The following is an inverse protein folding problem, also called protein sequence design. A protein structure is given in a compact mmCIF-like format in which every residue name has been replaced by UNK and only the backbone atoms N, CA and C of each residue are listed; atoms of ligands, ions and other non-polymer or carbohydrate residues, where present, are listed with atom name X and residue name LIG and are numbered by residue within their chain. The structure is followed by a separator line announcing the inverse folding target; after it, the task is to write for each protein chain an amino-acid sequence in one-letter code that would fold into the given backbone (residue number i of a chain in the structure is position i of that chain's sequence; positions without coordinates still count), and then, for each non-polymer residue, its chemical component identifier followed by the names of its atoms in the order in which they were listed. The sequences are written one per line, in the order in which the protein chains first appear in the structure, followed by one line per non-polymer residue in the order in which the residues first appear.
data_IF_557921375989
#
_entry.id   IF_557921375989
#
_cell.length_a   1.000
_cell.length_b   1.000
_cell.length_c   1.000
_cell.angle_alpha   90.00
_cell.angle_beta   90.00
_cell.angle_gamma   90.00
#
_symmetry.space_group_name_H-M   'P 1'
#
loop_
_entity.id
_entity.type
_entity.pdbx_description
1 polymer ?
#
# COMPACT_ATOMS: atom_id res chain seq x y z
N UNK A 1 -19.72 35.56 20.39
CA UNK A 1 -19.87 34.78 18.82
C UNK A 1 -19.71 34.51 17.84
N UNK A 2 -18.43 33.81 17.59
CA UNK A 2 -17.93 34.04 16.16
C UNK A 2 -17.96 34.05 15.06
N UNK A 3 -18.81 34.69 14.04
CA UNK A 3 -19.32 34.13 12.80
C UNK A 3 -18.05 33.23 11.91
N UNK A 4 -18.24 32.44 11.75
CA UNK A 4 -16.90 31.66 11.13
C UNK A 4 -17.53 31.99 9.66
N UNK A 5 -16.83 32.86 8.49
CA UNK A 5 -16.92 33.06 7.48
C UNK A 5 -16.99 31.70 6.71
N UNK A 6 -18.55 32.06 6.32
CA UNK A 6 -19.19 30.20 5.37
C UNK A 6 -17.79 29.90 3.89
N UNK A 7 -16.77 30.88 3.59
CA UNK A 7 -15.65 30.89 2.68
C UNK A 7 -14.66 29.38 3.24
N UNK A 8 -14.46 29.60 4.47
CA UNK A 8 -13.62 28.51 5.33
C UNK A 8 -13.92 27.06 5.53
N UNK A 9 -15.08 27.24 5.25
CA UNK A 9 -16.04 25.96 5.88
C UNK A 9 -16.30 25.11 4.13
N UNK A 10 -16.59 26.00 3.33
CA UNK A 10 -16.42 25.56 2.14
C UNK A 10 -15.51 25.38 1.70
N UNK A 11 -14.02 25.85 2.14
CA UNK A 11 -13.16 25.53 1.37
C UNK A 11 -12.25 24.31 2.01
N UNK A 12 -12.63 23.87 3.29
CA UNK A 12 -12.10 22.66 4.23
C UNK A 12 -13.67 21.62 3.43
N UNK A 13 -14.79 21.92 3.15
CA UNK A 13 -15.43 20.61 2.51
C UNK A 13 -14.31 20.24 0.82
N UNK A 14 -14.08 21.27 0.64
CA UNK A 14 -13.17 21.00 -0.89
C UNK A 14 -11.80 19.63 -0.54
N UNK A 15 -11.16 20.35 0.67
CA UNK A 15 -10.23 20.11 0.81
C UNK A 15 -10.45 18.25 1.49
N UNK A 16 -11.09 18.01 2.34
CA UNK A 16 -11.74 16.64 2.71
C UNK A 16 -11.83 16.00 2.07
N UNK A 17 -13.18 16.38 0.73
CA UNK A 17 -13.37 15.71 -0.18
C UNK A 17 -11.87 14.78 -1.18
N UNK A 18 -11.37 16.35 -1.32
CA UNK A 18 -9.97 16.18 -2.45
C UNK A 18 -8.90 14.94 -1.63
N UNK A 19 -9.08 14.87 -0.11
CA UNK A 19 -8.14 14.12 0.63
C UNK A 19 -8.47 12.78 0.55
N UNK A 20 -9.87 12.63 0.46
CA UNK A 20 -10.86 11.35 0.86
C UNK A 20 -10.72 10.23 -0.56
N UNK A 21 -10.76 11.20 -2.19
CA UNK A 21 -10.73 10.70 -2.74
C UNK A 21 -9.16 10.23 -3.67
N UNK A 22 -8.22 11.41 -2.74
CA UNK A 22 -6.92 10.83 -3.04
C UNK A 22 -6.67 9.47 -2.27
N UNK A 23 -7.02 8.69 -1.26
CA UNK A 23 -6.79 7.61 -0.20
C UNK A 23 -7.45 7.02 -1.25
N UNK A 24 -8.88 6.94 -1.40
CA UNK A 24 -9.29 5.81 -2.52
C UNK A 24 -8.68 5.68 -3.85
N UNK A 25 -7.72 6.53 -4.13
CA UNK A 25 -7.04 6.11 -5.55
C UNK A 25 -6.01 5.12 -4.77
N UNK A 26 -5.44 6.27 -3.63
CA UNK A 26 -3.96 4.93 -3.49
C UNK A 26 -4.54 3.79 -3.23
N UNK A 27 -5.58 3.39 -2.41
CA UNK A 27 -5.96 2.12 -2.04
C UNK A 27 -6.22 0.99 -3.98
N UNK A 28 -6.98 1.85 -4.61
CA UNK A 28 -7.43 1.25 -5.71
C UNK A 28 -5.87 1.18 -6.78
N UNK A 29 -4.89 2.11 -7.06
CA UNK A 29 -3.99 1.57 -7.93
C UNK A 29 -2.64 0.46 -7.42
N UNK A 30 -2.83 0.51 -6.11
CA UNK A 30 -1.85 -1.14 -5.08
C UNK A 30 -0.51 -0.45 -5.55
N UNK A 31 -0.08 0.19 -6.02
CA UNK A 31 1.10 1.19 -6.36
C UNK A 31 1.66 1.34 -4.88
N UNK A 32 1.73 0.75 -4.58
CA UNK A 32 2.50 1.05 -2.64
C UNK A 32 3.95 0.98 -2.87
N UNK A 33 4.80 0.04 -3.51
CA UNK A 33 6.10 -0.39 -4.04
C UNK A 33 6.33 -0.17 -5.36
N UNK A 34 7.45 0.36 -5.83
CA UNK A 34 7.74 -0.28 -7.30
C UNK A 34 8.58 -1.03 -7.38
N UNK A 35 8.81 -1.73 -8.39
CA UNK A 35 9.62 -3.34 -8.41
C UNK A 35 9.28 -3.09 -9.82
N UNK A 36 10.48 -3.69 -10.83
CA UNK A 36 10.62 -3.53 -12.54
C UNK A 36 9.18 -4.64 -12.54
N UNK A 37 8.20 -5.54 -11.74
CA UNK A 37 6.96 -5.62 -12.40
C UNK A 37 5.89 -5.36 -11.32
N UNK A 38 4.53 -4.93 -12.13
CA UNK A 38 3.45 -4.73 -10.88
C UNK A 38 2.99 -6.27 -11.03
N UNK A 39 2.79 -6.28 -9.21
CA UNK A 39 2.57 -7.82 -8.71
C UNK A 39 2.08 -7.32 -8.06
N UNK A 40 0.70 -8.01 -7.66
CA UNK A 40 -0.30 -7.58 -6.40
C UNK A 40 0.05 -8.20 -5.16
N UNK A 41 -0.61 -7.96 -4.18
CA UNK A 41 -0.01 -8.36 -2.74
C UNK A 41 -1.16 -9.51 -2.80
N UNK A 42 -0.49 -10.87 -2.69
CA UNK A 42 -1.29 -11.74 -2.61
C UNK A 42 -0.75 -12.58 -0.76
N UNK A 43 -2.14 -12.63 0.09
CA UNK A 43 -1.66 -13.31 1.79
C UNK A 43 -2.87 -14.00 1.87
N UNK A 44 -1.75 -14.75 2.69
CA UNK A 44 -2.74 -16.15 3.27
C UNK A 44 -2.63 -15.69 4.78
N UNK A 45 -3.95 -15.39 5.09
CA UNK A 45 -4.63 -14.94 6.66
C UNK A 45 -4.18 -16.01 7.70
N UNK A 46 -4.63 -17.11 7.13
CA UNK A 46 -4.50 -18.43 7.72
C UNK A 46 -3.09 -18.59 8.60
N UNK A 47 -2.38 -17.92 8.22
CA UNK A 47 -0.45 -17.97 8.20
C UNK A 47 -0.25 -16.44 8.74
N UNK A 48 -0.47 -15.58 8.33
CA UNK A 48 -0.03 -14.11 8.73
C UNK A 48 0.88 -13.43 7.49
N UNK A 49 1.37 -14.41 6.66
CA UNK A 49 2.29 -14.03 5.57
C UNK A 49 1.32 -13.24 3.91
N UNK A 50 2.25 -12.27 3.58
CA UNK A 50 2.02 -12.04 2.08
C UNK A 50 2.95 -12.09 1.29
N UNK A 51 3.03 -11.84 0.20
CA UNK A 51 3.98 -11.60 -0.72
C UNK A 51 3.65 -10.92 -2.31
N UNK A 52 4.63 -10.66 -3.24
CA UNK A 52 4.53 -10.30 -4.22
C UNK A 52 3.47 -10.94 -5.19
N UNK A 53 3.07 -11.40 -6.02
CA UNK A 53 3.04 -12.90 -6.63
C UNK A 53 2.48 -12.46 -7.76
N UNK A 54 2.71 -13.03 -8.92
CA UNK A 54 1.89 -13.08 -10.58
C UNK A 54 2.07 -14.55 -10.82
N UNK A 55 0.79 -14.41 -11.94
CA UNK A 55 0.86 -15.71 -12.69
C UNK A 55 -1.01 -16.25 -11.99
N UNK A 56 -1.26 -17.20 -12.74
CA UNK A 56 -2.15 -18.17 -12.66
C UNK A 56 -2.22 -18.86 -10.96
N UNK A 57 -3.38 -19.03 -10.62
CA UNK A 57 -3.43 -19.89 -8.61
C UNK A 57 -2.67 -19.05 -8.12
N UNK A 58 -2.19 -17.81 -8.07
CA UNK A 58 -1.30 -16.94 -7.16
C UNK A 58 -1.35 -17.46 -5.29
N UNK A 59 -2.55 -18.15 -4.91
CA UNK A 59 -2.18 -19.05 -3.41
C UNK A 59 -1.81 -19.79 -3.70
N UNK A 60 -2.32 -20.72 -4.48
CA UNK A 60 -1.38 -22.08 -4.77
C UNK A 60 0.25 -21.82 -4.03
N UNK A 61 0.66 -20.95 -5.09
CA UNK A 61 2.04 -20.57 -5.75
C UNK A 61 2.84 -20.16 -4.51
N UNK A 62 2.14 -19.15 -3.37
CA UNK A 62 2.21 -19.17 -2.22
C UNK A 62 2.83 -19.76 -1.65
N UNK A 63 1.55 -20.79 -1.30
CA UNK A 63 1.73 -21.97 -0.69
C UNK A 63 3.07 -22.83 -0.73
N UNK A 64 3.37 -23.43 -2.07
CA UNK A 64 4.12 -23.81 -2.76
C UNK A 64 5.98 -23.07 -2.00
N UNK A 65 5.81 -21.94 -2.51
CA UNK A 65 7.09 -21.27 -2.24
C UNK A 65 7.08 -21.06 -0.90
N UNK A 66 6.01 -21.47 0.53
CA UNK A 66 6.54 -21.21 1.77
C UNK A 66 6.80 -22.68 1.99
N UNK A 67 6.75 -23.50 1.31
CA UNK A 67 7.11 -25.04 1.55
C UNK A 67 8.38 -25.53 1.13
N UNK A 68 9.16 -24.40 0.22
CA UNK A 68 10.39 -24.52 -0.03
C UNK A 68 10.29 -25.09 -1.80
N UNK A 69 8.99 -25.36 -2.39
CA UNK A 69 9.16 -25.78 -3.28
C UNK A 69 8.84 -24.68 -4.58
N UNK A 70 9.62 -24.94 -5.19
CA UNK A 70 9.81 -24.04 -7.33
C UNK A 70 8.66 -24.21 -7.62
N UNK A 71 7.91 -23.04 -8.27
CA UNK A 71 6.73 -22.85 -8.79
C UNK A 71 7.51 -22.99 -10.44
N UNK A 72 8.30 -24.10 -10.71
CA UNK A 72 9.15 -24.24 -11.67
C UNK A 72 8.28 -25.00 -12.41
N UNK A 73 7.56 -24.55 -13.63
CA UNK A 73 7.28 -25.00 -15.23
C UNK A 73 5.80 -24.95 -15.52
N UNK A 74 5.06 -24.10 -14.50
CA UNK A 74 3.53 -24.37 -15.39
C UNK A 74 2.77 -23.06 -15.58
N UNK A 75 3.06 -21.60 -14.86
CA UNK A 75 2.27 -20.73 -14.81
C UNK A 75 2.99 -19.34 -15.15
N UNK A 76 3.94 -19.15 -15.64
CA UNK A 76 5.15 -18.18 -15.50
C UNK A 76 4.97 -17.06 -16.94
N UNK A 77 4.18 -17.17 -17.80
CA UNK A 77 3.62 -16.37 -19.24
C UNK A 77 3.33 -15.22 -19.01
N UNK A 78 2.58 -14.50 -17.65
CA UNK A 78 1.60 -13.77 -17.90
C UNK A 78 1.86 -12.66 -16.98
N UNK A 79 3.63 -12.78 -16.06
CA UNK A 79 4.12 -11.17 -15.44
C UNK A 79 4.23 -9.93 -16.63
N UNK A 80 3.22 -9.31 -16.59
CA UNK A 80 3.87 -7.84 -17.52
C UNK A 80 5.06 -6.74 -17.30
N UNK A 81 6.08 -7.49 -17.25
CA UNK A 81 7.35 -6.43 -17.93
C UNK A 81 6.93 -5.55 -18.15
N UNK A 82 6.42 -4.27 -17.92
CA UNK A 82 6.61 -2.81 -18.12
C UNK A 82 8.10 -2.83 -18.70
N UNK A 83 7.87 -2.73 -20.26
CA UNK A 83 9.21 -2.81 -20.65
C UNK A 83 9.68 -1.18 -21.17
N UNK A 84 10.03 -0.42 -20.23
CA UNK A 84 11.30 0.82 -21.41
C UNK A 84 12.29 0.10 -20.32
N UNK A 85 13.72 -0.21 -20.60
CA UNK A 85 14.10 0.17 -21.90
C UNK A 85 15.58 -1.82 -22.32
N UNK A 86 15.29 -2.15 -22.98
CA UNK A 86 16.40 -3.23 -23.04
C UNK A 86 18.01 -2.93 -23.37
N UNK A 87 18.12 -1.79 -23.62
CA UNK A 87 19.07 -1.16 -24.08
C UNK A 87 20.35 -0.81 -23.08
N UNK A 88 20.13 -0.76 -21.50
CA UNK A 88 21.20 -0.08 -20.72
C UNK A 88 21.16 -1.32 -20.26
N UNK A 89 20.41 -2.71 -19.89
CA UNK A 89 20.88 -3.51 -18.91
C UNK A 89 22.04 -4.79 -19.38
N UNK A 90 21.92 -4.34 -21.01
CA UNK A 90 23.54 -5.45 -21.39
C UNK A 90 24.63 -4.85 -21.05
N UNK A 91 25.10 -3.76 -19.79
CA UNK A 91 26.63 -3.35 -19.49
C UNK A 91 26.46 -3.57 -18.11
N UNK A 92 25.67 -3.95 -17.28
CA UNK A 92 25.59 -4.39 -15.73
C UNK A 92 26.30 -6.56 -15.60
N UNK A 93 26.92 -7.22 -16.81
CA UNK A 93 27.63 -8.37 -16.34
C UNK A 93 28.75 -8.24 -15.42
N UNK A 94 28.25 -7.77 -14.55
CA UNK A 94 29.83 -7.50 -13.80
C UNK A 94 29.09 -8.34 -12.13
N UNK A 95 29.64 -9.83 -11.78
CA UNK A 95 29.67 -10.01 -10.67
C UNK A 95 27.93 -10.49 -10.24
N UNK A 96 27.23 -11.75 -10.74
CA UNK A 96 26.35 -12.09 -9.98
C UNK A 96 26.91 -13.41 -9.10
N UNK A 97 27.13 -12.75 -7.70
CA UNK A 97 26.86 -14.58 -7.07
C UNK A 97 26.33 -15.33 -6.94
N UNK A 98 26.04 -16.64 -7.44
CA UNK A 98 25.28 -17.20 -6.96
C UNK A 98 25.33 -17.66 -5.55
N UNK A 99 24.97 -17.35 -4.74
CA UNK A 99 24.62 -17.79 -3.35
C UNK A 99 23.64 -19.09 -3.83
N UNK A 100 24.15 -20.47 -3.38
CA UNK A 100 23.23 -21.87 -2.44
C UNK A 100 22.54 -21.09 -2.26
N UNK A 101 21.06 -22.01 -2.43
CA UNK A 101 20.00 -22.02 -1.15
C UNK A 101 20.49 -22.48 -0.08
N UNK A 102 20.78 -21.48 0.55
CA UNK A 102 20.65 -21.21 2.40
C UNK A 102 19.33 -20.94 2.64
N UNK A 103 19.18 -21.90 3.30
CA UNK A 103 17.87 -22.24 4.35
C UNK A 103 17.55 -20.33 5.48
N UNK A 104 18.42 -19.54 5.37
CA UNK A 104 18.25 -18.25 5.97
C UNK A 104 17.15 -17.82 5.80
N UNK A 105 15.46 -17.96 6.33
CA UNK A 105 14.47 -17.01 6.92
C UNK A 105 14.49 -16.39 5.77
N UNK A 106 13.29 -17.42 5.11
CA UNK A 106 12.35 -16.02 4.24
C UNK A 106 11.60 -15.48 4.63
N UNK A 107 11.97 -13.83 4.72
CA UNK A 107 10.72 -12.89 4.66
C UNK A 107 9.99 -12.72 4.04
N UNK A 108 8.57 -13.00 5.03
CA UNK A 108 7.42 -12.54 4.35
C UNK A 108 7.06 -11.45 4.76
N UNK A 109 5.77 -10.26 3.99
CA UNK A 109 5.38 -9.37 4.48
C UNK A 109 4.33 -10.05 5.34
N UNK A 110 4.30 -9.56 6.91
CA UNK A 110 3.07 -9.34 7.57
C UNK A 110 1.59 -9.14 7.33
N UNK A 111 0.98 -9.86 7.39
CA UNK A 111 -0.61 -10.12 6.47
C UNK A 111 -1.15 -9.17 7.52
N UNK A 112 -1.04 -9.00 8.90
CA UNK A 112 -2.25 -7.86 10.10
C UNK A 112 -1.76 -7.13 9.61
N UNK A 113 -0.16 -6.60 9.49
CA UNK A 113 0.30 -4.87 9.39
C UNK A 113 -0.40 -4.48 8.02
N UNK A 114 -0.68 -5.14 7.16
CA UNK A 114 -0.99 -5.20 5.60
C UNK A 114 -2.39 -5.03 5.37
N UNK A 115 -3.06 -5.89 6.58
CA UNK A 115 -4.46 -5.29 6.22
C UNK A 115 -5.19 -4.38 7.28
N UNK A 116 -4.53 -4.36 8.44
CA UNK A 116 -3.96 -3.02 9.10
C UNK A 116 -4.34 -1.39 8.65
N UNK A 117 -3.44 -1.73 7.61
CA UNK A 117 -3.11 -0.24 6.93
C UNK A 117 -3.94 0.20 5.97
N UNK A 118 -4.82 -1.29 5.26
CA UNK A 118 -5.56 -1.11 4.13
C UNK A 118 -7.07 -0.42 4.80
N UNK A 119 -7.64 -1.54 6.79
CA UNK A 119 -8.39 -0.40 7.33
C UNK A 119 -8.62 0.96 7.93
N UNK A 120 -7.16 1.32 8.22
CA UNK A 120 -6.74 2.57 8.71
C UNK A 120 -6.86 3.58 7.86
N UNK A 121 -6.72 3.03 5.95
CA UNK A 121 -7.03 3.88 4.97
C UNK A 121 -8.34 4.05 4.74
N UNK A 122 -9.26 3.30 4.56
CA UNK A 122 -11.11 2.73 4.38
C UNK A 122 -11.50 4.06 5.41
N UNK A 123 -10.94 3.90 6.77
CA UNK A 123 -11.54 4.50 7.87
C UNK A 123 -10.88 5.93 7.42
N UNK A 124 -10.21 6.22 7.36
CA UNK A 124 -9.81 8.05 6.54
C UNK A 124 -10.16 8.32 5.94
N UNK A 125 -10.65 8.09 4.72
CA UNK A 125 -11.70 8.14 3.44
C UNK A 125 -12.74 7.59 3.89
N UNK A 126 -13.42 7.58 4.57
CA UNK A 126 -15.20 7.48 5.04
C UNK A 126 -15.21 8.79 6.43
N UNK A 127 -14.16 9.11 7.06
CA UNK A 127 -14.33 9.92 7.75
C UNK A 127 -13.94 11.76 7.18
N UNK A 128 -13.29 11.37 6.16
CA UNK A 128 -13.61 12.67 4.84
C UNK A 128 -14.21 12.86 4.39
N UNK A 129 -15.25 11.84 3.76
CA UNK A 129 -16.40 12.11 3.55
C UNK A 129 -17.57 12.50 3.75
N UNK A 130 -17.43 11.67 5.51
CA UNK A 130 -18.56 12.50 6.58
C UNK A 130 -18.20 14.35 6.75
N UNK A 131 -16.87 14.48 6.73
CA UNK A 131 -16.52 15.37 7.14
C UNK A 131 -17.05 16.43 6.14
N UNK A 132 -16.93 16.31 4.51
CA UNK A 132 -17.28 17.08 3.32
C UNK A 132 -18.79 16.98 3.53
N UNK A 133 -19.10 15.88 3.77
CA UNK A 133 -20.90 16.08 4.10
C UNK A 133 -21.42 16.85 4.89
N UNK A 134 -20.63 17.01 6.27
CA UNK A 134 -20.93 17.43 7.41
C UNK A 134 -20.89 19.52 6.90
N UNK A 135 -19.34 19.25 6.06
CA UNK A 135 -18.64 20.70 5.72
C UNK A 135 -20.21 21.48 4.42
N UNK A 136 -20.71 20.98 3.61
CA UNK A 136 -22.11 21.25 3.26
C UNK A 136 -23.17 21.55 4.12
N UNK A 137 -23.64 20.82 4.54
CA UNK A 137 -24.57 20.32 5.80
C UNK A 137 -24.79 21.98 6.67
N UNK A 138 -23.05 22.69 7.05
CA UNK A 138 -22.91 23.46 7.88
C UNK A 138 -23.07 24.80 7.13
N UNK A 139 -23.24 24.56 5.83
CA UNK A 139 -23.22 25.86 4.76
C UNK A 139 -24.85 26.55 4.87
N UNK A 140 -25.58 25.14 4.96
CA UNK A 140 -27.42 25.46 4.77
C UNK A 140 -27.94 25.48 6.12
N UNK A 141 -27.67 24.55 7.01
CA UNK A 141 -28.48 24.24 8.06
C UNK A 141 -27.58 24.86 9.46
N UNK A 142 -27.50 25.05 10.38
CA UNK A 142 -27.28 25.88 11.68
C UNK A 142 -27.74 24.69 12.52
N UNK A 143 -26.92 23.60 12.86
CA UNK A 143 -27.43 22.74 13.63
C UNK A 143 -26.55 22.95 15.35
N UNK A 144 -27.45 23.24 16.26
CA UNK A 144 -27.24 23.06 18.02
C UNK A 144 -26.24 22.03 17.99
N UNK A 145 -26.59 20.78 17.76
CA UNK A 145 -25.71 19.98 18.34
C UNK A 145 -23.90 19.54 18.22
N UNK A 146 -23.66 19.28 18.80
CA UNK A 146 -21.99 19.55 19.01
C UNK A 146 -21.05 18.71 17.69
N UNK A 147 -21.67 17.66 17.57
CA UNK A 147 -21.18 16.51 16.38
C UNK A 147 -21.58 17.28 15.41
N UNK A 148 -22.58 17.78 15.29
CA UNK A 148 -23.15 18.36 13.64
C UNK A 148 -22.63 19.80 13.53
N UNK A 149 -22.51 20.56 14.09
CA UNK A 149 -21.59 21.61 14.29
C UNK A 149 -20.06 21.62 13.63
N UNK A 150 -19.63 22.60 13.62
CA UNK A 150 -18.32 23.33 12.94
C UNK A 150 -16.94 22.09 13.80
N UNK A 151 -17.77 22.32 15.28
CA UNK A 151 -16.99 21.26 16.37
C UNK A 151 -16.83 19.61 15.23
N UNK A 152 -17.36 19.57 15.27
CA UNK A 152 -17.61 17.94 14.48
C UNK A 152 -16.93 17.57 13.54
N UNK A 153 -16.35 19.03 12.47
CA UNK A 153 -16.13 19.37 11.35
C UNK A 153 -14.43 18.71 11.43
N UNK A 154 -14.13 19.44 12.55
CA UNK A 154 -12.49 19.19 13.37
C UNK A 154 -12.25 18.12 14.39
N UNK A 155 -13.43 17.02 14.55
CA UNK A 155 -12.77 16.13 15.12
C UNK A 155 -13.36 14.75 14.24
N UNK A 156 -13.57 14.58 12.91
CA UNK A 156 -13.46 14.30 12.01
C UNK A 156 -12.64 14.40 11.42
N UNK A 157 -11.94 15.32 10.49
CA UNK A 157 -10.39 15.88 10.27
C UNK A 157 -9.82 14.89 10.77
N UNK A 158 -9.80 15.09 12.16
CA UNK A 158 -8.67 14.71 13.04
C UNK A 158 -8.85 13.80 13.40
N UNK A 159 -9.50 12.85 13.49
CA UNK A 159 -9.60 11.20 13.15
C UNK A 159 -8.99 10.85 12.07
N UNK A 160 -9.51 11.32 10.65
CA UNK A 160 -8.91 11.04 9.47
C UNK A 160 -7.35 11.62 9.36
N UNK A 161 -7.43 12.83 9.67
CA UNK A 161 -5.52 12.69 10.02
C UNK A 161 -4.89 12.18 11.15
N UNK A 162 -4.93 11.48 12.05
CA UNK A 162 -4.50 10.41 12.75
C UNK A 162 -4.88 9.04 11.95
N UNK A 163 -5.54 8.60 11.52
CA UNK A 163 -5.87 7.60 10.70
C UNK A 163 -5.17 7.31 9.78
N UNK A 164 -4.71 8.17 9.00
CA UNK A 164 -3.66 8.47 7.93
C UNK A 164 -2.34 8.36 8.08
N UNK A 165 -2.07 9.42 9.53
CA UNK A 165 -0.65 8.87 10.13
C UNK A 165 -0.19 7.70 10.11
N UNK A 166 -0.87 6.74 10.87
CA UNK A 166 -0.90 5.79 11.42
C UNK A 166 -1.15 4.65 9.92
N UNK A 167 -1.12 4.46 8.79
CA UNK A 167 -1.70 3.86 7.88
C UNK A 167 0.42 4.38 6.96
N UNK A 168 0.56 5.54 6.99
CA UNK A 168 1.89 6.08 7.12
C UNK A 168 3.13 5.43 7.82
N UNK A 169 2.81 5.58 9.12
CA UNK A 169 3.85 4.86 10.20
C UNK A 169 3.81 3.39 10.01
N UNK A 170 2.60 2.64 9.77
CA UNK A 170 2.63 1.35 9.39
C UNK A 170 3.26 0.48 8.23
N UNK A 171 2.70 1.22 7.08
CA UNK A 171 3.38 1.13 5.73
C UNK A 171 5.13 1.24 5.72
N UNK A 172 5.64 2.92 6.19
CA UNK A 172 6.90 2.83 6.51
C UNK A 172 7.55 2.02 7.47
N UNK A 173 7.41 1.44 8.36
CA UNK A 173 7.89 0.49 9.32
C UNK A 173 7.88 -0.86 8.26
N UNK A 174 7.13 -1.28 8.07
CA UNK A 174 6.89 -2.46 6.96
C UNK A 174 8.27 -2.34 5.82
N UNK A 175 7.89 -0.96 4.97
CA UNK A 175 9.14 -0.78 4.04
C UNK A 175 10.48 -0.89 4.67
N UNK A 176 10.78 -0.38 5.78
CA UNK A 176 12.21 -0.07 6.35
C UNK A 176 12.47 -1.65 6.67
N UNK A 177 11.63 -2.20 7.47
CA UNK A 177 12.24 -3.87 8.14
C UNK A 177 12.38 -5.26 6.95
N UNK A 178 10.93 -5.27 6.02
CA UNK A 178 10.61 -6.04 5.01
C UNK A 178 11.31 -5.68 3.47
N UNK A 179 11.14 -4.42 3.15
CA UNK A 179 11.67 -4.32 1.88
C UNK A 179 13.17 -3.68 1.87
N UNK A 180 13.60 -2.54 2.47
CA UNK A 180 15.12 -2.21 2.42
C UNK A 180 16.06 -3.54 2.91
N UNK A 181 15.77 -3.91 3.99
CA UNK A 181 16.93 -5.45 4.65
C UNK A 181 16.74 -6.38 3.61
N UNK A 182 15.49 -7.10 3.23
CA UNK A 182 15.36 -8.06 2.67
C UNK A 182 15.45 -8.38 1.28
N UNK A 183 15.40 -9.35 0.68
CA UNK A 183 15.15 -9.64 -0.73
C UNK A 183 13.22 -9.27 -0.39
N UNK A 184 12.72 -8.78 -1.71
CA UNK A 184 11.69 -8.38 -2.10
C UNK A 184 11.12 -10.01 -2.44
N UNK A 185 9.81 -10.38 -1.96
CA UNK A 185 9.77 -12.00 -2.17
C UNK A 185 9.18 -12.17 -3.85
N UNK A 186 9.77 -11.72 -4.60
CA UNK A 186 9.42 -11.53 -5.73
C UNK A 186 9.88 -13.04 -6.57
N UNK A 187 8.68 -13.45 -7.24
CA UNK A 187 8.80 -14.97 -8.21
C UNK A 187 10.22 -15.09 -8.72
N UNK A 188 10.88 -13.45 -9.56
CA UNK A 188 11.88 -13.71 -9.89
C UNK A 188 13.66 -13.93 -8.64
N UNK A 189 13.37 -13.25 -7.37
CA UNK A 189 13.95 -13.40 -6.16
C UNK A 189 14.26 -15.27 -6.30
N UNK A 190 13.22 -15.73 -5.90
CA UNK A 190 13.07 -17.24 -5.58
C UNK A 190 13.39 -17.85 -6.69
N UNK A 191 13.37 -17.72 -7.78
CA UNK A 191 13.89 -18.93 -9.18
C UNK A 191 15.57 -18.84 -9.49
N UNK A 192 15.82 -17.35 -9.51
CA UNK A 192 16.86 -17.31 -10.06
C UNK A 192 18.24 -16.54 -9.28
N UNK A 193 17.33 -16.76 -7.71
CA UNK A 193 19.14 -16.03 -6.73
C UNK A 193 18.50 -14.85 -6.52
N UNK A 194 17.50 -13.64 -7.49
CA UNK A 194 18.09 -12.45 -7.59
C UNK A 194 18.12 -11.39 -5.87
N UNK A 195 19.16 -10.79 -5.73
CA UNK A 195 19.16 -9.68 -4.79
C UNK A 195 18.24 -8.54 -5.24
N UNK A 196 17.25 -7.97 -4.35
CA UNK A 196 16.21 -6.76 -4.76
C UNK A 196 16.76 -5.65 -3.92
N UNK A 197 17.93 -6.26 -3.05
CA UNK A 197 18.62 -5.30 -1.44
C UNK A 197 18.58 -4.16 -2.21
N UNK A 198 18.06 -2.95 -1.58
CA UNK A 198 17.95 -1.66 -2.42
C UNK A 198 17.56 -1.34 -3.41
N UNK A 199 17.02 -2.26 -4.57
CA UNK A 199 16.19 -1.49 -5.43
C UNK A 199 14.89 -1.36 -5.55
N UNK A 200 14.14 -1.51 -3.99
CA UNK A 200 12.49 -1.19 -4.21
C UNK A 200 12.78 0.54 -3.74
N UNK A 201 12.14 0.64 -4.29
CA UNK A 201 11.56 2.91 -4.03
C UNK A 201 10.08 2.19 -3.90
N UNK A 202 9.27 3.55 -2.91
CA UNK A 202 8.02 3.54 -2.70
C UNK A 202 7.32 4.14 -4.18
N UNK A 203 6.48 3.39 -3.89
CA UNK A 203 5.49 3.82 -5.46
C UNK A 203 4.53 4.97 -5.30
N UNK A 204 3.97 5.49 -6.26
CA UNK A 204 3.51 7.18 -6.46
C UNK A 204 1.84 6.98 -5.17
N UNK A 205 1.45 5.37 -4.70
CA UNK A 205 0.54 5.36 -4.35
C UNK A 205 0.16 5.59 -2.80
N UNK A 206 1.83 5.76 -2.14
CA UNK A 206 2.41 5.97 -0.99
C UNK A 206 2.48 7.64 -0.56
#
# INVERSE_FOLDING_TARGET
MVKTKREYILATCFLSGAAAIISFISLGTEEWVTSDAITPVVCLLDENICALLCGNNMMSNLRKLKNGKNPANEDVEDCVTITSDRTLFDRYNGYFTRNSADTTERQFINAGVWICTIIFLCLSAAMGLVSAGLAVWNTTANPYQIYFSVFGLYIYNGIAFFSILLTIILWGAMFCQDLLTSNLPTYKTFLESFTTKNLSQLGYSY
#
